data_IF_962574139368
#
_entry.id   IF_962574139368
#
_cell.length_a   1.000
_cell.length_b   1.000
_cell.length_c   1.000
_cell.angle_alpha   90.00
_cell.angle_beta   90.00
_cell.angle_gamma   90.00
#
_symmetry.space_group_name_H-M   'P 1'
#
loop_
_entity.id
_entity.type
_entity.pdbx_description
1 polymer ?
#
# COMPACT_ATOMS: atom_id res chain seq x y z
N UNK A 1 -16.84 -6.24 10.65
CA UNK A 1 -17.65 -6.86 9.88
C UNK A 1 -18.15 -6.88 8.75
N UNK A 2 -18.71 -7.23 7.75
CA UNK A 2 -19.13 -6.56 6.43
C UNK A 2 -20.94 -6.07 6.20
N UNK A 3 -21.82 -7.23 7.23
CA UNK A 3 -23.09 -6.60 7.14
C UNK A 3 -23.68 -7.76 8.37
N UNK A 4 -25.28 -7.06 8.68
CA UNK A 4 -25.79 -7.88 9.86
C UNK A 4 -25.72 -9.12 9.08
N UNK A 5 -26.21 -9.69 8.43
CA UNK A 5 -26.57 -10.93 7.79
C UNK A 5 -25.19 -11.59 7.84
N UNK A 6 -23.68 -11.24 7.81
CA UNK A 6 -22.71 -12.32 7.87
C UNK A 6 -22.52 -11.93 9.77
N UNK A 7 -22.59 -11.09 10.41
CA UNK A 7 -22.77 -11.10 12.08
C UNK A 7 -23.38 -12.06 12.74
N UNK A 8 -24.82 -11.98 11.75
CA UNK A 8 -25.72 -13.16 12.23
C UNK A 8 -25.09 -14.10 12.25
N UNK A 9 -24.32 -14.33 11.09
CA UNK A 9 -23.67 -15.82 10.77
C UNK A 9 -22.67 -16.40 11.60
N UNK A 10 -21.89 -14.98 12.27
CA UNK A 10 -20.49 -15.45 12.85
C UNK A 10 -21.11 -15.88 14.24
N UNK A 11 -22.21 -14.68 14.60
CA UNK A 11 -22.76 -15.57 15.55
C UNK A 11 -23.43 -16.78 15.95
N UNK A 12 -24.00 -16.72 15.00
CA UNK A 12 -24.61 -18.19 15.36
C UNK A 12 -23.91 -19.69 15.28
N UNK A 13 -22.68 -19.46 14.62
CA UNK A 13 -21.14 -20.17 14.38
C UNK A 13 -20.36 -20.38 15.87
N UNK A 14 -20.97 -19.38 16.98
CA UNK A 14 -20.12 -18.95 17.92
C UNK A 14 -20.73 -18.13 18.91
N UNK A 15 -21.31 -19.10 19.75
CA UNK A 15 -22.01 -18.85 21.19
C UNK A 15 -21.27 -17.79 22.17
N UNK A 16 -20.12 -18.07 21.79
CA UNK A 16 -18.99 -17.10 22.81
C UNK A 16 -19.27 -15.37 22.98
N UNK A 17 -19.76 -15.31 21.08
CA UNK A 17 -20.03 -13.74 20.84
C UNK A 17 -21.30 -13.53 20.46
N UNK A 18 -21.90 -13.67 21.10
CA UNK A 18 -24.07 -13.29 20.88
C UNK A 18 -23.41 -12.20 21.60
N UNK A 19 -22.99 -11.73 22.85
CA UNK A 19 -23.04 -10.49 22.78
C UNK A 19 -22.01 -9.37 22.15
N UNK A 20 -21.52 -10.47 21.58
CA UNK A 20 -20.43 -9.43 20.81
C UNK A 20 -21.04 -8.35 20.00
N UNK A 21 -19.76 -6.74 19.77
CA UNK A 21 -20.58 -5.34 19.31
C UNK A 21 -19.32 -5.79 18.16
N UNK A 22 -20.01 -5.66 16.89
CA UNK A 22 -19.56 -5.54 15.63
C UNK A 22 -19.85 -4.07 14.98
N UNK A 23 -18.82 -3.52 14.31
CA UNK A 23 -18.16 -2.46 13.53
C UNK A 23 -18.60 -2.78 12.09
N UNK A 24 -20.08 -2.53 11.05
CA UNK A 24 -20.47 -2.73 10.01
C UNK A 24 -20.46 -1.03 9.72
N UNK A 25 -20.22 -1.15 7.96
CA UNK A 25 -20.11 -0.10 7.00
C UNK A 25 -21.77 0.55 7.08
N UNK A 26 -22.13 1.70 7.12
CA UNK A 26 -23.58 2.22 7.18
C UNK A 26 -23.72 2.33 6.02
N UNK A 27 -23.47 1.70 4.91
CA UNK A 27 -23.93 1.57 3.05
C UNK A 27 -23.59 0.86 3.02
N UNK A 28 -23.78 -0.80 2.50
CA UNK A 28 -23.26 -1.83 1.93
C UNK A 28 -23.02 -2.00 0.82
N UNK A 29 -23.59 -0.84 -0.20
CA UNK A 29 -23.30 -0.36 -1.48
C UNK A 29 -22.06 0.06 -1.69
N UNK A 30 -21.04 0.55 -1.07
CA UNK A 30 -20.12 1.21 -0.89
C UNK A 30 -19.26 0.42 -1.00
N UNK A 31 -17.97 0.33 -1.26
CA UNK A 31 -17.02 -0.44 -1.57
C UNK A 31 -16.31 -0.41 -0.29
N UNK A 32 -15.67 -1.68 -0.01
CA UNK A 32 -14.99 -1.69 1.36
C UNK A 32 -13.38 -1.60 1.42
N UNK A 33 -12.56 -1.21 2.48
CA UNK A 33 -11.54 -0.84 2.41
C UNK A 33 -10.38 -1.46 2.06
N UNK A 34 -9.22 -2.11 1.66
CA UNK A 34 -8.53 -3.00 1.41
C UNK A 34 -7.48 -2.25 2.15
N UNK A 35 -6.79 -2.53 3.56
CA UNK A 35 -5.84 -2.42 4.00
C UNK A 35 -4.80 -3.01 4.32
N UNK A 36 -3.49 -2.37 3.78
CA UNK A 36 -2.22 -3.56 3.39
C UNK A 36 -1.50 -3.33 4.93
N UNK A 37 -0.93 -4.14 5.58
CA UNK A 37 0.40 -3.64 6.12
C UNK A 37 1.65 -4.53 6.07
N UNK A 38 2.13 -4.96 6.12
CA UNK A 38 3.67 -4.96 5.73
C UNK A 38 4.07 -6.37 6.82
N UNK A 39 4.25 -7.46 6.79
CA UNK A 39 4.77 -8.80 7.31
C UNK A 39 6.08 -9.01 7.16
N UNK A 40 6.88 -8.38 8.13
CA UNK A 40 8.30 -8.19 8.32
C UNK A 40 9.10 -9.95 8.63
N UNK A 41 8.60 -10.55 9.18
CA UNK A 41 8.94 -11.78 9.75
C UNK A 41 9.08 -12.11 11.46
N UNK A 42 9.41 -13.17 11.93
CA UNK A 42 9.66 -13.60 13.20
C UNK A 42 10.30 -13.12 14.15
N UNK A 43 10.03 -12.34 15.32
CA UNK A 43 10.04 -11.41 16.40
C UNK A 43 11.70 -11.90 16.72
N UNK A 44 12.05 -13.53 17.03
CA UNK A 44 12.88 -14.40 17.76
C UNK A 44 14.47 -14.11 16.31
N UNK A 45 14.00 -13.96 14.93
CA UNK A 45 14.95 -13.59 14.11
C UNK A 45 15.49 -12.12 13.64
N UNK A 46 14.98 -10.98 14.11
CA UNK A 46 15.12 -9.77 14.27
C UNK A 46 16.87 -9.66 14.28
N UNK A 47 17.34 -8.64 13.99
CA UNK A 47 16.77 -7.41 12.81
C UNK A 47 16.71 -8.24 11.22
N UNK A 48 15.69 -7.36 10.51
CA UNK A 48 15.93 -7.70 9.53
C UNK A 48 16.10 -6.77 8.22
N UNK A 49 17.68 -6.69 7.60
CA UNK A 49 18.53 -5.83 6.96
C UNK A 49 17.97 -5.85 5.51
N UNK A 50 18.04 -4.64 5.05
CA UNK A 50 18.27 -5.15 3.29
C UNK A 50 18.53 -6.09 2.54
N UNK A 51 19.76 -6.97 3.13
CA UNK A 51 20.30 -8.37 2.80
C UNK A 51 19.48 -9.78 3.21
N UNK A 52 18.44 -9.58 3.89
CA UNK A 52 18.07 -10.38 4.82
C UNK A 52 15.98 -10.32 4.88
N UNK A 53 15.48 -9.43 4.50
CA UNK A 53 14.38 -8.99 4.59
C UNK A 53 13.89 -9.75 3.24
N UNK A 54 12.40 -10.36 3.57
CA UNK A 54 11.36 -11.03 2.48
C UNK A 54 10.01 -10.66 3.14
N UNK A 55 9.82 -9.42 2.84
CA UNK A 55 8.40 -8.86 3.21
C UNK A 55 7.18 -9.71 2.57
N UNK A 56 5.89 -9.57 3.02
CA UNK A 56 4.83 -10.26 2.41
C UNK A 56 3.76 -9.23 2.85
N UNK A 57 2.50 -8.93 2.08
CA UNK A 57 1.63 -7.97 2.82
C UNK A 57 0.27 -8.91 2.99
N UNK A 58 0.20 -8.28 4.37
CA UNK A 58 -1.62 -8.96 4.51
C UNK A 58 -2.49 -8.30 4.29
N UNK A 59 -3.64 -8.14 4.50
CA UNK A 59 -4.31 -7.74 4.13
C UNK A 59 -5.58 -7.50 5.35
N UNK A 60 -6.51 -6.25 5.24
CA UNK A 60 -7.24 -6.40 6.63
C UNK A 60 -8.41 -5.78 5.98
N UNK A 61 -9.61 -6.68 5.79
CA UNK A 61 -10.68 -6.30 5.45
C UNK A 61 -11.78 -6.29 6.39
N UNK A 62 -13.23 -5.95 6.57
CA UNK A 62 -14.31 -6.63 6.83
C UNK A 62 -14.59 -7.77 6.74
N UNK A 63 -14.32 -8.19 4.97
CA UNK A 63 -14.64 -9.95 5.30
C UNK A 63 -13.53 -10.74 5.13
N UNK A 64 -12.13 -10.30 5.68
CA UNK A 64 -11.04 -11.10 6.07
C UNK A 64 -9.62 -10.65 6.59
N UNK A 65 -9.13 -11.35 7.07
CA UNK A 65 -7.47 -10.96 7.35
C UNK A 65 -6.80 -12.06 7.05
N UNK A 66 -5.46 -11.69 5.82
CA UNK A 66 -4.71 -12.40 5.70
C UNK A 66 -3.78 -11.95 3.99
N UNK A 67 -2.90 -13.05 3.62
CA UNK A 67 -1.78 -12.88 2.97
C UNK A 67 -3.18 -13.93 1.53
N UNK A 68 -3.02 -13.47 -0.08
CA UNK A 68 -3.93 -13.62 -0.92
C UNK A 68 -2.95 -15.13 -1.32
N UNK A 69 -1.87 -15.01 -1.57
CA UNK A 69 -0.64 -15.35 -2.34
C UNK A 69 -0.21 -16.36 -1.19
N UNK A 70 0.01 -17.69 -1.19
CA UNK A 70 0.62 -18.36 -0.40
C UNK A 70 2.16 -18.66 -0.64
N UNK A 71 2.89 -18.09 0.43
CA UNK A 71 4.48 -18.39 -0.11
C UNK A 71 5.22 -18.93 1.28
N UNK A 72 6.26 -19.68 1.17
CA UNK A 72 7.16 -20.55 1.97
C UNK A 72 8.25 -19.42 1.98
N UNK A 73 8.43 -17.98 2.76
CA UNK A 73 9.06 -17.51 3.12
C UNK A 73 10.44 -17.52 4.19
N UNK A 74 12.19 -17.44 3.41
CA UNK A 74 12.87 -18.08 4.04
C UNK A 74 13.54 -16.54 4.82
N UNK A 75 13.44 -16.72 6.62
CA UNK A 75 13.86 -15.66 7.10
C UNK A 75 15.45 -16.26 7.72
N UNK A 76 16.09 -15.04 7.38
CA UNK A 76 17.76 -15.46 7.89
C UNK A 76 17.87 -14.77 9.24
N UNK A 77 17.96 -15.33 10.30
CA UNK A 77 18.15 -15.06 11.61
C UNK A 77 19.82 -14.90 12.21
N UNK A 78 20.15 -13.47 11.71
CA UNK A 78 21.47 -13.45 12.10
C UNK A 78 22.10 -13.40 13.69
N UNK A 79 21.61 -13.23 14.24
CA UNK A 79 21.90 -13.30 15.65
C UNK A 79 22.40 -15.05 16.21
N UNK A 80 21.99 -15.70 15.18
CA UNK A 80 21.75 -17.23 15.45
C UNK A 80 22.64 -17.89 14.64
N UNK A 81 22.76 -17.60 13.14
CA UNK A 81 23.30 -17.96 11.96
C UNK A 81 22.43 -19.04 11.22
N UNK A 82 21.09 -19.15 11.47
CA UNK A 82 20.06 -20.15 10.92
C UNK A 82 18.89 -19.44 9.93
N UNK A 83 18.64 -20.38 9.12
CA UNK A 83 17.65 -19.60 8.31
C UNK A 83 16.65 -20.83 8.32
N UNK A 84 14.84 -20.08 8.56
CA UNK A 84 13.81 -20.43 8.87
C UNK A 84 13.36 -20.47 7.83
N UNK A 85 12.51 -21.56 7.10
CA UNK A 85 11.34 -21.16 6.53
C UNK A 85 9.75 -21.08 6.92
N UNK A 86 9.24 -20.06 7.06
CA UNK A 86 7.76 -20.28 7.07
C UNK A 86 6.77 -19.67 6.22
N UNK A 87 5.70 -20.36 6.39
CA UNK A 87 4.26 -20.59 5.61
C UNK A 87 4.16 -19.42 5.86
N UNK A 88 3.60 -18.52 4.92
CA UNK A 88 2.75 -17.35 4.94
C UNK A 88 1.39 -17.46 4.05
N UNK A 89 0.49 -17.20 3.92
CA UNK A 89 -0.92 -17.15 2.67
C UNK A 89 -1.65 -17.39 4.22
N UNK A 90 -3.08 -17.71 2.93
CA UNK A 90 -4.15 -17.85 3.40
C UNK A 90 -5.22 -16.31 4.04
N UNK A 91 -6.47 -16.42 4.20
CA UNK A 91 -7.02 -15.51 5.43
C UNK A 91 -8.22 -16.02 6.08
N UNK A 92 -8.57 -15.43 6.88
CA UNK A 92 -9.81 -16.10 8.12
C UNK A 92 -10.36 -14.76 8.32
N UNK A 93 -11.55 -15.17 9.23
CA UNK A 93 -12.11 -13.81 9.14
C UNK A 93 -11.95 -13.11 10.17
N UNK A 94 -12.09 -11.96 10.13
CA UNK A 94 -11.37 -10.46 11.36
C UNK A 94 -11.47 -11.23 12.16
N UNK A 95 -13.03 -11.30 12.91
CA UNK A 95 -13.25 -11.75 14.50
C UNK A 95 -12.40 -12.76 14.59
N UNK A 96 -11.70 -13.89 14.05
CA UNK A 96 -10.83 -14.87 14.69
C UNK A 96 -8.97 -14.55 14.55
N UNK A 97 -9.07 -13.05 13.75
CA UNK A 97 -7.61 -12.70 14.09
C UNK A 97 -7.10 -11.78 15.46
N UNK A 98 -6.58 -12.57 15.97
CA UNK A 98 -6.25 -11.71 17.48
C UNK A 98 -5.19 -10.93 17.30
N UNK A 99 -5.30 -9.71 17.68
CA UNK A 99 -4.36 -8.96 18.67
C UNK A 99 -3.63 -9.15 19.19
N UNK A 100 -4.04 -9.40 20.48
CA UNK A 100 -3.67 -10.52 21.56
C UNK A 100 -4.36 -11.87 22.06
N UNK A 101 -3.86 -12.40 22.65
CA UNK A 101 -4.19 -13.61 23.01
C UNK A 101 -4.18 -14.56 21.70
N UNK A 102 -5.08 -15.56 22.02
CA UNK A 102 -5.87 -16.39 21.04
C UNK A 102 -4.70 -17.53 20.80
N UNK A 103 -5.28 -17.98 19.61
CA UNK A 103 -3.93 -19.52 19.46
C UNK A 103 -4.57 -19.60 17.87
N UNK A 104 -3.27 -20.61 17.10
CA UNK A 104 -3.55 -21.51 15.62
C UNK A 104 -4.93 -22.41 16.62
N UNK A 105 -5.22 -23.08 15.28
CA UNK A 105 -6.17 -23.79 15.48
C UNK A 105 -5.64 -25.14 15.50
N UNK A 106 -5.73 -26.46 16.00
CA UNK A 106 -5.36 -27.51 16.23
C UNK A 106 -4.52 -28.27 14.87
N UNK A 107 -5.25 -27.90 13.66
CA UNK A 107 -5.15 -28.21 12.20
C UNK A 107 -5.33 -27.23 11.33
N UNK A 108 -4.69 -26.97 10.27
CA UNK A 108 -4.96 -25.82 9.28
C UNK A 108 -6.09 -26.70 8.36
N UNK A 109 -6.30 -26.10 7.22
CA UNK A 109 -6.48 -26.82 6.23
C UNK A 109 -6.26 -28.06 5.30
N UNK A 110 -6.92 -28.79 5.15
CA UNK A 110 -6.24 -30.05 4.30
C UNK A 110 -5.72 -29.77 3.21
N UNK A 111 -4.52 -30.32 2.55
CA UNK A 111 -4.09 -30.10 1.10
C UNK A 111 -5.10 -29.88 0.18
N UNK A 112 -4.49 -28.74 -0.97
CA UNK A 112 -5.74 -28.75 -1.74
C UNK A 112 -7.28 -28.36 -1.37
N UNK A 113 -7.34 -27.85 -0.13
CA UNK A 113 -8.31 -27.08 0.32
C UNK A 113 -8.32 -26.24 0.39
N UNK A 114 -9.53 -25.08 -0.35
CA UNK A 114 -9.38 -23.80 -0.62
C UNK A 114 -10.30 -22.64 0.67
N UNK A 115 -11.05 -23.67 1.17
CA UNK A 115 -11.94 -22.51 1.95
C UNK A 115 -12.26 -24.02 3.20
N UNK A 116 -12.53 -23.68 4.38
CA UNK A 116 -13.27 -24.55 5.57
C UNK A 116 -12.79 -23.99 6.56
N UNK A 117 -13.73 -24.09 8.24
CA UNK A 117 -14.04 -23.84 9.01
C UNK A 117 -13.05 -24.56 10.08
N UNK A 118 -12.55 -23.78 10.90
CA UNK A 118 -11.64 -24.07 11.59
C UNK A 118 -11.56 -23.68 12.98
N UNK A 119 -11.80 -24.16 13.94
CA UNK A 119 -11.97 -24.14 15.72
C UNK A 119 -10.54 -23.34 15.90
N UNK A 120 -10.73 -22.20 16.41
CA UNK A 120 -9.53 -21.29 16.93
C UNK A 120 -9.46 -20.72 18.42
N UNK A 121 -9.04 -20.84 19.16
CA UNK A 121 -8.90 -20.02 20.59
C UNK A 121 -9.35 -18.66 20.52
N UNK A 122 -10.44 -18.03 21.57
CA UNK A 122 -10.63 -16.99 21.19
C UNK A 122 -9.79 -16.14 21.41
N UNK A 123 -9.80 -14.93 20.79
CA UNK A 123 -8.90 -13.75 20.97
C UNK A 123 -9.52 -12.96 22.20
N UNK A 124 -8.28 -12.53 23.26
CA UNK A 124 -8.05 -11.51 24.26
C UNK A 124 -8.35 -9.89 23.90
N UNK A 125 -8.50 -10.14 22.52
CA UNK A 125 -8.13 -8.81 22.18
C UNK A 125 -8.44 -9.13 20.73
N UNK A 126 -9.57 -8.63 19.96
CA UNK A 126 -10.10 -8.66 18.54
C UNK A 126 -9.15 -7.37 17.86
N UNK A 127 -8.94 -7.54 16.50
CA UNK A 127 -8.55 -6.36 15.95
C UNK A 127 -9.71 -5.75 15.43
N UNK A 128 -9.22 -4.44 15.37
CA UNK A 128 -10.52 -3.02 14.77
C UNK A 128 -9.54 -2.32 14.20
N UNK A 129 -10.36 -1.25 13.50
CA UNK A 129 -10.30 -0.36 12.48
C UNK A 129 -8.92 0.48 12.92
N UNK A 130 -9.30 0.93 13.88
CA UNK A 130 -7.80 1.97 14.48
C UNK A 130 -6.47 1.57 14.30
N UNK A 131 -6.55 -0.11 15.02
CA UNK A 131 -5.20 -0.83 14.65
C UNK A 131 -5.12 -1.19 13.26
N UNK A 132 -6.11 -1.40 12.47
CA UNK A 132 -5.54 -1.45 10.87
C UNK A 132 -5.04 -0.71 9.99
N UNK A 133 -5.33 0.57 10.48
CA UNK A 133 -5.25 2.28 10.26
C UNK A 133 -3.48 2.64 11.05
N UNK A 134 -3.45 2.14 12.16
CA UNK A 134 -2.06 2.56 12.82
C UNK A 134 -1.25 1.20 11.87
N UNK A 135 -1.14 0.15 11.77
CA UNK A 135 -0.35 -0.51 11.19
C UNK A 135 -0.07 -0.26 9.81
N UNK A 136 -1.25 -0.22 8.82
CA UNK A 136 -0.58 0.28 7.89
C UNK A 136 0.02 1.95 7.81
N UNK A 137 0.18 2.50 8.55
CA UNK A 137 0.80 4.00 8.38
C UNK A 137 1.99 3.53 9.43
N UNK A 138 2.55 2.74 10.11
CA UNK A 138 3.82 2.67 11.08
C UNK A 138 5.07 2.67 10.10
N UNK A 139 5.42 3.30 9.51
CA UNK A 139 6.52 3.73 8.74
C UNK A 139 7.95 3.43 9.47
N UNK A 140 8.04 3.85 10.60
CA UNK A 140 8.89 3.78 11.86
C UNK A 140 9.33 2.31 11.71
N UNK A 141 8.54 1.71 11.63
CA UNK A 141 8.75 -0.18 11.78
C UNK A 141 10.11 -0.68 11.09
N UNK A 142 9.71 -0.69 10.32
CA UNK A 142 11.17 -0.87 8.99
C UNK A 142 12.08 -0.65 9.25
N UNK A 143 11.83 0.85 9.42
CA UNK A 143 13.79 1.40 10.05
C UNK A 143 14.34 1.30 11.31
N UNK A 144 13.45 1.08 12.39
CA UNK A 144 13.83 0.26 13.87
C UNK A 144 14.59 -1.28 13.39
N UNK A 145 13.85 -1.94 12.73
CA UNK A 145 14.08 -3.53 12.41
C UNK A 145 15.76 -3.63 11.25
N UNK A 146 15.61 -2.71 10.65
CA UNK A 146 16.81 -2.25 9.85
C UNK A 146 18.58 -1.93 10.39
N UNK A 147 18.21 -1.10 11.44
CA UNK A 147 19.36 -0.43 12.04
C UNK A 147 20.31 -1.40 12.62
N UNK A 148 20.04 -2.59 12.76
CA UNK A 148 20.77 -3.60 13.29
C UNK A 148 20.95 -3.52 14.85
N UNK A 149 20.18 -2.99 15.73
CA UNK A 149 19.96 -2.49 17.27
C UNK A 149 19.16 -3.96 17.43
N UNK A 150 19.23 -4.86 18.20
CA UNK A 150 17.92 -5.96 18.54
C UNK A 150 16.92 -5.62 19.79
N UNK A 151 17.41 -4.54 20.76
CA UNK A 151 16.82 -3.76 21.18
C UNK A 151 15.64 -3.01 20.70
N UNK A 152 16.26 -2.26 19.54
CA UNK A 152 15.14 -1.40 18.96
C UNK A 152 14.38 -1.79 18.36
N UNK A 153 14.56 -2.78 17.83
CA UNK A 153 13.36 -3.93 16.65
C UNK A 153 12.61 -4.76 18.03
N UNK A 154 12.85 -5.22 18.94
CA UNK A 154 12.25 -5.64 19.91
C UNK A 154 10.96 -4.69 20.98
N UNK A 155 11.45 -3.72 21.03
CA UNK A 155 10.98 -2.52 21.84
C UNK A 155 9.89 -1.75 20.78
N UNK A 156 10.07 -1.54 19.85
CA UNK A 156 9.57 -0.64 18.76
C UNK A 156 8.63 -1.49 17.67
N UNK A 157 8.87 -2.12 17.38
CA UNK A 157 8.20 -3.10 16.16
C UNK A 157 6.69 -3.22 17.05
N UNK A 158 5.92 -3.21 15.65
CA UNK A 158 4.47 -3.56 16.21
C UNK A 158 4.32 -5.22 15.78
N UNK A 159 3.99 -5.54 16.84
CA UNK A 159 3.93 -7.40 17.41
C UNK A 159 2.56 -7.67 17.09
N UNK A 160 2.77 -9.02 16.35
CA UNK A 160 1.16 -9.89 16.21
C UNK A 160 1.68 -11.04 16.21
N UNK A 161 0.27 -12.40 16.84
CA UNK A 161 0.30 -13.90 16.63
C UNK A 161 0.32 -13.99 15.22
N UNK A 162 0.83 -14.72 14.40
CA UNK A 162 0.35 -14.72 13.29
C UNK A 162 0.60 -16.38 12.82
N UNK A 163 -0.57 -17.13 12.68
CA UNK A 163 -0.31 -18.35 11.44
C UNK A 163 -1.09 -18.07 10.19
N UNK A 164 -0.46 -19.21 9.69
CA UNK A 164 -0.81 -19.56 8.23
C UNK A 164 -2.40 -21.05 8.17
N UNK A 165 -3.63 -20.51 7.91
CA UNK A 165 -4.24 -21.83 7.80
C UNK A 165 -4.19 -22.44 6.39
N UNK A 166 -3.15 -22.26 5.77
CA UNK A 166 -2.64 -23.37 4.74
C UNK A 166 -1.36 -24.28 5.45
N UNK A 167 -1.09 -24.03 6.59
CA UNK A 167 -0.35 -25.20 7.56
C UNK A 167 -1.04 -26.19 8.26
N UNK A 168 -1.55 -27.62 7.31
CA UNK A 168 -1.98 -28.40 7.71
C UNK A 168 -1.82 -29.11 8.90
N UNK A 169 -0.79 -29.13 9.24
CA UNK A 169 -0.15 -29.69 10.51
C UNK A 169 0.51 -28.81 11.57
N UNK A 170 -0.35 -28.58 12.67
CA UNK A 170 0.14 -28.07 13.46
C UNK A 170 0.60 -26.95 13.22
N UNK A 171 -0.09 -25.62 12.59
CA UNK A 171 0.07 -24.05 12.10
C UNK A 171 0.74 -23.09 13.30
N UNK A 172 1.96 -23.14 12.82
CA UNK A 172 2.96 -22.19 13.63
C UNK A 172 2.56 -20.92 14.14
N UNK A 173 1.91 -20.24 15.15
CA UNK A 173 1.30 -19.55 16.34
C UNK A 173 3.15 -18.54 16.62
N UNK A 174 3.12 -17.88 16.02
CA UNK A 174 4.87 -17.37 16.53
C UNK A 174 4.29 -15.80 16.42
N UNK A 175 4.84 -15.06 17.56
CA UNK A 175 4.86 -13.49 16.80
C UNK A 175 5.80 -13.15 15.92
N UNK A 176 4.86 -11.91 15.28
CA UNK A 176 5.62 -11.81 14.06
C UNK A 176 5.82 -10.35 14.36
N UNK A 177 7.02 -9.47 13.50
CA UNK A 177 6.64 -8.11 13.07
C UNK A 177 6.13 -7.50 11.63
N UNK A 178 5.33 -6.34 12.03
CA UNK A 178 4.86 -5.60 11.32
C UNK A 178 4.77 -4.31 11.08
N UNK A 179 5.25 -3.58 10.10
CA UNK A 179 5.03 -2.59 9.84
C UNK A 179 4.33 -1.42 8.55
N UNK A 180 4.54 -0.39 8.41
CA UNK A 180 3.84 0.35 7.26
C UNK A 180 3.48 -0.60 6.11
N UNK A 181 2.37 -0.75 5.25
CA UNK A 181 2.25 -1.47 4.02
C UNK A 181 3.23 -0.69 2.96
N UNK A 182 3.13 0.34 2.87
CA UNK A 182 4.25 1.14 1.91
C UNK A 182 5.72 0.57 2.48
N UNK A 183 5.95 0.38 2.98
CA UNK A 183 7.59 -0.74 3.36
C UNK A 183 7.50 -1.74 2.14
N UNK A 184 6.20 -1.91 1.67
CA UNK A 184 6.40 -3.47 1.09
C UNK A 184 5.33 -3.00 -0.59
N UNK A 185 4.19 -2.18 -0.46
CA UNK A 185 3.83 -2.10 -1.61
C UNK A 185 3.13 -0.49 -1.17
N UNK A 186 3.02 0.47 -1.32
CA UNK A 186 2.33 1.95 -0.79
C UNK A 186 0.99 1.86 -1.83
N UNK A 187 1.02 1.54 -3.06
CA UNK A 187 -0.61 1.72 -3.63
C UNK A 187 -0.77 0.07 -4.00
N UNK A 188 -2.06 -0.05 -3.25
CA UNK A 188 -2.82 -1.62 -3.22
C UNK A 188 -3.08 -1.92 -4.84
N UNK A 189 -2.59 -1.67 -5.86
CA UNK A 189 -2.71 -2.30 -7.27
C UNK A 189 -2.68 -3.89 -7.21
N UNK A 190 -1.64 -4.53 -7.13
CA UNK A 190 -1.52 -5.64 -7.02
C UNK A 190 -2.54 -6.47 -6.07
N UNK A 191 -3.06 -5.96 -5.30
CA UNK A 191 -4.04 -6.37 -4.30
C UNK A 191 -5.41 -6.50 -5.42
N UNK A 192 -5.65 -5.93 -5.75
CA UNK A 192 -6.89 -5.57 -7.02
C UNK A 192 -6.63 -6.56 -7.81
N UNK A 193 -5.59 -6.25 -8.68
CA UNK A 193 -5.01 -7.49 -9.65
C UNK A 193 -5.32 -8.83 -9.25
N UNK A 194 -5.11 -9.16 -8.11
CA UNK A 194 -5.48 -10.56 -7.59
C UNK A 194 -6.83 -11.31 -7.56
N UNK A 195 -7.42 -10.05 -7.55
CA UNK A 195 -8.91 -10.31 -7.16
C UNK A 195 -9.83 -10.18 -8.56
N UNK A 196 -8.80 -10.02 -9.79
CA UNK A 196 -9.14 -9.61 -10.78
C UNK A 196 -10.24 -8.78 -11.42
N UNK A 197 -10.18 -7.40 -10.45
CA UNK A 197 -10.97 -6.67 -10.70
C UNK A 197 -9.86 -5.58 -12.38
N UNK A 198 -10.97 -5.51 -13.04
CA UNK A 198 -10.55 -5.42 -14.19
C UNK A 198 -10.02 -3.36 -14.92
N UNK A 199 -10.60 -2.99 -14.41
CA UNK A 199 -10.73 -1.59 -14.23
C UNK A 199 -10.59 -1.21 -12.84
N UNK A 200 -9.34 0.10 -12.79
CA UNK A 200 -8.45 0.47 -11.44
C UNK A 200 -7.93 2.03 -11.69
N UNK A 201 -8.69 2.39 -10.64
CA UNK A 201 -7.84 4.18 -10.52
C UNK A 201 -7.12 3.87 -9.30
N UNK A 202 -5.82 4.71 -9.53
CA UNK A 202 -4.55 4.69 -8.73
C UNK A 202 -4.57 6.55 -8.80
N UNK A 203 -4.67 6.48 -6.91
CA UNK A 203 -3.86 7.94 -7.20
C UNK A 203 -2.52 7.98 -6.55
N UNK A 204 -1.61 8.56 -6.90
CA UNK A 204 -0.29 8.59 -6.72
C UNK A 204 0.10 10.18 -5.76
N UNK A 205 -0.23 9.96 -4.41
CA UNK A 205 -0.16 11.37 -3.46
C UNK A 205 1.49 11.51 -3.34
N UNK A 206 1.98 11.59 -3.89
CA UNK A 206 3.68 11.55 -3.81
C UNK A 206 4.16 12.65 -3.28
N UNK A 207 5.37 13.01 -2.22
CA UNK A 207 6.37 14.32 -2.28
C UNK A 207 7.07 14.32 -3.58
N UNK A 208 7.32 13.85 -4.29
CA UNK A 208 7.93 13.78 -5.60
C UNK A 208 7.12 14.22 -6.69
N UNK A 209 7.29 15.40 -6.99
CA UNK A 209 6.41 15.96 -8.12
C UNK A 209 6.89 15.40 -9.42
N UNK A 210 5.90 14.84 -10.90
CA UNK A 210 6.13 14.26 -11.87
C UNK A 210 6.89 15.76 -12.66
N UNK A 211 8.40 15.23 -13.28
CA UNK A 211 8.90 16.22 -13.77
C UNK A 211 8.91 16.53 -15.59
N UNK A 212 8.40 18.19 -15.74
CA UNK A 212 7.67 18.36 -17.03
C UNK A 212 8.92 17.69 -18.17
N UNK A 213 8.37 17.94 -19.60
CA UNK A 213 9.29 17.29 -20.82
C UNK A 213 10.47 17.66 -20.78
N UNK A 214 10.67 19.67 -20.19
CA UNK A 214 11.46 20.01 -20.27
C UNK A 214 12.83 19.86 -19.44
N UNK A 215 12.45 19.06 -18.61
CA UNK A 215 13.65 19.23 -17.59
C UNK A 215 14.16 17.24 -17.68
N UNK A 216 12.51 16.60 -18.45
CA UNK A 216 13.13 14.82 -18.37
C UNK A 216 12.48 14.30 -19.16
N UNK A 217 13.06 13.97 -20.40
CA UNK A 217 12.70 13.11 -21.31
C UNK A 217 12.64 11.51 -20.78
N UNK A 218 11.63 10.54 -20.12
CA UNK A 218 11.69 9.73 -20.28
C UNK A 218 12.12 8.53 -21.31
N UNK A 219 12.19 8.80 -22.14
CA UNK A 219 12.74 8.10 -23.49
C UNK A 219 14.10 8.08 -23.64
N UNK A 220 14.67 8.95 -23.39
CA UNK A 220 16.14 9.04 -23.23
C UNK A 220 16.81 8.52 -21.84
N UNK A 221 16.13 8.86 -21.10
CA UNK A 221 16.70 8.27 -19.52
C UNK A 221 15.60 7.71 -18.74
N UNK A 222 14.83 6.35 -19.11
CA UNK A 222 13.85 6.72 -18.27
C UNK A 222 14.32 5.71 -16.27
N UNK A 223 15.47 5.65 -16.53
CA UNK A 223 15.59 5.43 -15.15
C UNK A 223 16.52 6.72 -14.15
N UNK A 224 16.20 8.04 -14.58
CA UNK A 224 16.68 9.18 -14.06
C UNK A 224 15.66 9.65 -12.61
N UNK A 225 16.67 9.51 -11.42
CA UNK A 225 16.26 9.47 -10.06
C UNK A 225 15.91 10.92 -9.59
N UNK A 226 14.17 10.84 -9.07
CA UNK A 226 13.90 11.54 -8.45
C UNK A 226 12.97 12.06 -9.63
N UNK A 227 12.37 11.55 -10.53
CA UNK A 227 11.65 12.48 -11.86
C UNK A 227 10.32 12.14 -11.61
N UNK A 228 10.04 11.01 -11.12
CA UNK A 228 8.62 10.81 -10.30
C UNK A 228 8.69 9.76 -9.15
N UNK A 229 7.69 9.41 -7.98
CA UNK A 229 7.48 8.41 -7.29
C UNK A 229 8.11 7.11 -7.38
N UNK A 230 8.96 6.27 -6.43
CA UNK A 230 8.97 4.87 -6.78
C UNK A 230 8.27 3.77 -6.61
N UNK A 231 7.19 4.46 -6.16
CA UNK A 231 5.79 3.03 -6.12
C UNK A 231 5.53 2.86 -7.44
N UNK A 232 5.07 4.31 -8.23
CA UNK A 232 4.68 3.95 -9.56
C UNK A 232 5.89 3.36 -10.16
N UNK A 233 7.18 3.51 -10.49
CA UNK A 233 8.00 2.95 -11.15
C UNK A 233 8.20 1.40 -10.72
N UNK A 234 8.21 0.90 -9.34
CA UNK A 234 7.91 -0.12 -9.27
C UNK A 234 7.10 -1.14 -10.19
N UNK A 235 5.87 -0.51 -10.33
CA UNK A 235 4.91 -1.56 -11.06
C UNK A 235 5.74 -1.96 -12.46
N UNK A 236 6.41 -1.57 -12.81
CA UNK A 236 7.24 -1.62 -14.05
C UNK A 236 8.69 -2.18 -13.86
N UNK A 237 9.17 -2.40 -13.04
CA UNK A 237 10.50 -2.80 -12.59
C UNK A 237 11.80 -1.57 -13.12
N UNK A 238 11.07 -0.24 -12.85
CA UNK A 238 12.00 0.66 -13.34
C UNK A 238 12.28 1.88 -12.11
N UNK A 239 13.20 0.61 -11.24
CA UNK A 239 14.28 1.45 -10.29
C UNK A 239 15.36 1.52 -10.59
N UNK A 240 15.80 3.12 -9.91
CA UNK A 240 17.03 3.64 -10.34
C UNK A 240 18.35 2.86 -9.56
N UNK A 241 19.29 2.40 -9.73
CA UNK A 241 20.33 1.97 -9.01
C UNK A 241 21.47 2.86 -8.53
N UNK A 242 20.87 4.15 -7.25
CA UNK A 242 21.58 4.42 -6.82
C UNK A 242 21.86 4.63 -5.37
N UNK A 243 22.59 5.17 -4.98
CA UNK A 243 23.15 4.89 -3.27
C UNK A 243 22.09 5.52 -2.34
N UNK A 244 21.07 6.42 -2.26
CA UNK A 244 20.14 7.13 -2.13
C UNK A 244 19.02 5.60 -1.93
N UNK A 245 18.86 4.98 -3.26
CA UNK A 245 17.71 4.06 -3.41
C UNK A 245 18.53 2.58 -2.50
N UNK A 246 19.78 2.12 -2.39
CA UNK A 246 20.55 1.40 -2.05
C UNK A 246 20.27 1.87 -0.54
N UNK A 247 20.57 3.10 -0.24
CA UNK A 247 20.11 2.99 1.59
C UNK A 247 18.55 2.81 1.91
N UNK A 248 17.78 3.08 1.16
CA UNK A 248 16.30 3.27 1.70
C UNK A 248 15.95 1.63 1.19
N UNK A 249 16.46 0.48 0.55
CA UNK A 249 16.46 -0.34 0.34
C UNK A 249 16.19 -1.22 2.31
N UNK A 250 16.62 -0.61 2.74
CA UNK A 250 16.44 -1.41 4.17
C UNK A 250 15.20 -1.45 4.75
N UNK A 251 14.65 0.00 4.18
CA UNK A 251 12.73 0.05 4.93
C UNK A 251 12.14 -0.56 3.82
N UNK A 252 12.21 -0.71 2.55
CA UNK A 252 11.34 -0.75 1.40
C UNK A 252 11.52 -1.81 0.88
N UNK A 253 10.98 -2.84 -0.14
CA UNK A 253 11.32 -4.05 -1.32
C UNK A 253 10.19 -3.83 -2.19
N UNK A 254 10.55 -2.32 -2.36
CA UNK A 254 9.70 -2.66 -3.96
C UNK A 254 10.03 -3.17 -5.09
N UNK A 255 11.36 -3.69 -5.09
CA UNK A 255 11.64 -4.61 -6.04
C UNK A 255 10.78 -5.87 -6.59
N UNK A 256 9.78 -6.07 -5.93
CA UNK A 256 9.11 -7.46 -6.06
C UNK A 256 7.77 -7.31 -6.71
N UNK A 257 7.68 -5.60 -6.89
CA UNK A 257 6.42 -4.95 -7.31
C UNK A 257 6.39 -4.77 -8.88
N UNK A 258 7.33 -5.25 -9.55
CA UNK A 258 6.72 -5.61 -11.10
C UNK A 258 5.89 -6.60 -11.48
N UNK A 259 4.41 -5.63 -11.87
CA UNK A 259 3.73 -6.48 -13.03
C UNK A 259 2.99 -5.81 -14.55
N UNK A 260 4.05 -4.68 -14.73
CA UNK A 260 3.66 -4.81 -16.04
C UNK A 260 5.36 -4.78 -16.58
N UNK A 261 5.09 -4.70 -18.12
CA UNK A 261 6.77 -4.79 -18.98
C UNK A 261 7.16 -3.15 -18.89
N UNK A 262 8.51 -3.68 -18.53
CA UNK A 262 9.07 -2.14 -18.41
C UNK A 262 9.06 -1.29 -19.36
N UNK A 263 8.77 -1.76 -20.68
CA UNK A 263 8.64 -1.08 -21.98
C UNK A 263 7.28 -0.17 -21.67
N UNK A 264 6.65 -0.65 -21.14
CA UNK A 264 5.44 -0.11 -20.62
C UNK A 264 5.19 1.92 -20.06
N UNK A 265 6.23 1.69 -19.13
CA UNK A 265 7.11 2.66 -18.22
C UNK A 265 6.85 4.52 -19.16
N UNK A 266 7.77 4.25 -20.38
CA UNK A 266 7.96 5.73 -20.67
C UNK A 266 6.27 6.04 -21.47
N UNK A 267 5.55 5.01 -21.80
CA UNK A 267 4.41 4.80 -22.38
C UNK A 267 3.52 5.82 -20.93
N UNK A 268 3.61 4.90 -19.78
CA UNK A 268 2.53 5.77 -18.75
C UNK A 268 3.25 7.24 -18.37
N UNK A 269 4.47 7.37 -18.31
CA UNK A 269 5.42 8.53 -17.71
C UNK A 269 5.23 9.70 -18.87
N UNK A 270 5.23 9.12 -20.11
CA UNK A 270 4.64 10.25 -21.19
C UNK A 270 3.41 10.65 -21.35
N UNK A 271 2.40 9.82 -21.23
CA UNK A 271 1.05 10.12 -20.91
C UNK A 271 0.47 11.14 -19.95
N UNK A 272 1.46 11.04 -18.86
CA UNK A 272 1.19 11.95 -17.77
C UNK A 272 2.10 13.22 -17.71
N UNK A 273 2.98 13.27 -18.51
CA UNK A 273 3.87 14.47 -18.68
C UNK A 273 2.58 15.27 -19.76
N UNK A 274 2.15 14.41 -20.71
CA UNK A 274 1.23 14.95 -21.75
C UNK A 274 -0.26 15.75 -20.97
N UNK A 275 -0.77 14.87 -19.98
CA UNK A 275 -1.74 15.23 -18.99
C UNK A 275 -1.63 16.65 -18.45
N UNK A 276 -0.26 16.60 -17.34
CA UNK A 276 0.27 17.62 -16.53
C UNK A 276 0.56 19.03 -17.69
N UNK A 277 1.23 19.04 -19.21
CA UNK A 277 0.59 19.92 -19.39
C UNK A 277 -0.70 20.33 -20.17
N UNK A 278 -1.37 19.68 -20.48
CA UNK A 278 -2.76 20.00 -20.52
C UNK A 278 -3.40 20.45 -19.16
N UNK A 279 -2.65 20.79 -17.91
CA UNK A 279 -3.46 21.30 -16.82
C UNK A 279 -4.44 21.36 -16.07
N UNK A 280 -5.47 20.03 -16.71
CA UNK A 280 -6.42 19.79 -16.16
C UNK A 280 -6.42 18.70 -15.19
N UNK A 281 -5.29 18.13 -14.48
CA UNK A 281 -5.24 16.63 -14.12
C UNK A 281 -4.10 16.13 -14.61
N UNK A 282 -2.95 15.36 -13.66
CA UNK A 282 -2.24 14.66 -14.31
C UNK A 282 -2.90 13.01 -14.38
N UNK A 283 -3.89 12.87 -15.22
CA UNK A 283 -4.51 12.04 -15.27
C UNK A 283 -4.31 11.47 -16.42
N UNK A 284 -4.51 9.97 -16.89
CA UNK A 284 -3.90 9.33 -17.76
C UNK A 284 -4.59 7.79 -17.37
N UNK A 285 -5.72 7.30 -18.46
CA UNK A 285 -5.80 6.02 -18.82
C UNK A 285 -5.04 5.12 -19.41
N UNK A 286 -4.82 3.96 -19.74
CA UNK A 286 -4.23 3.04 -20.63
C UNK A 286 -4.93 0.99 -20.35
N UNK A 287 -5.02 0.67 -21.32
CA UNK A 287 -4.97 -1.15 -21.19
C UNK A 287 -2.70 -1.29 -20.84
N UNK A 288 -3.31 -1.83 -19.57
CA UNK A 288 -1.43 -2.67 -19.50
C UNK A 288 -1.81 -4.28 -19.44
N UNK A 289 -0.83 -4.77 -20.11
CA UNK A 289 -0.89 -6.04 -19.84
C UNK A 289 -0.14 -6.92 -18.98
N UNK A 290 -0.19 -7.93 -18.08
CA UNK A 290 0.13 -8.25 -16.87
C UNK A 290 2.42 -9.14 -16.91
N UNK A 291 2.87 -8.81 -16.83
CA UNK A 291 3.82 -9.47 -16.94
C UNK A 291 3.77 -10.95 -15.89
N UNK A 292 4.82 -11.88 -15.68
CA UNK A 292 4.30 -12.82 -14.37
C UNK A 292 5.71 -12.48 -13.14
N UNK A 293 4.47 -12.53 -11.98
CA UNK A 293 5.38 -12.29 -10.98
C UNK A 293 4.91 -13.31 -10.06
N UNK A 294 5.64 -14.12 -9.91
CA UNK A 294 5.69 -15.17 -9.32
C UNK A 294 5.68 -15.58 -7.57
N UNK A 295 5.89 -14.02 -7.33
CA UNK A 295 5.97 -13.58 -6.02
C UNK A 295 4.83 -13.17 -5.58
N UNK A 296 4.06 -12.45 -6.22
CA UNK A 296 2.60 -12.07 -6.13
C UNK A 296 1.51 -13.30 -6.50
N UNK A 297 2.19 -14.12 -7.27
CA UNK A 297 1.05 -14.93 -7.57
C UNK A 297 0.27 -14.20 -9.12
N UNK A 298 0.72 -13.36 -9.40
CA UNK A 298 0.28 -12.44 -10.57
C UNK A 298 0.65 -13.27 -12.34
N UNK A 299 -0.33 -13.94 -13.43
CA UNK A 299 -0.02 -14.34 -14.01
C UNK A 299 0.24 -13.52 -15.14
N UNK A 300 0.99 -13.67 -16.43
CA UNK A 300 0.99 -12.88 -17.42
C UNK A 300 -0.34 -12.98 -18.40
N UNK A 301 -0.27 -11.72 -18.88
CA UNK A 301 -1.22 -12.00 -20.19
C UNK A 301 -2.90 -11.70 -19.65
N UNK A 302 -2.78 -11.17 -18.51
CA UNK A 302 -3.94 -10.56 -17.81
C UNK A 302 -3.77 -9.21 -18.40
N UNK A 303 -5.06 -8.40 -18.91
CA UNK A 303 -5.16 -7.27 -19.55
C UNK A 303 -5.72 -6.19 -18.42
N UNK A 304 -5.39 -4.93 -17.93
CA UNK A 304 -6.37 -4.12 -16.80
C UNK A 304 -6.49 -2.65 -17.71
N UNK A 305 -7.60 -2.20 -17.31
CA UNK A 305 -7.59 -0.59 -17.75
C UNK A 305 -7.09 -0.10 -16.62
N UNK A 306 -6.27 0.79 -16.21
CA UNK A 306 -5.86 1.50 -15.63
C UNK A 306 -5.95 3.20 -15.20
N UNK A 307 -6.16 3.44 -14.49
CA UNK A 307 -6.40 5.38 -14.76
C UNK A 307 -5.02 5.78 -13.61
N UNK A 308 -4.49 6.46 -14.07
CA UNK A 308 -3.15 6.81 -13.29
C UNK A 308 -3.59 8.58 -13.10
N UNK A 309 -3.86 8.40 -11.50
CA UNK A 309 -3.95 10.22 -11.04
C UNK A 309 -2.80 10.72 -10.39
N UNK A 310 -2.08 11.58 -10.79
CA UNK A 310 -0.63 11.58 -10.14
C UNK A 310 -0.96 12.63 -9.99
N UNK A 311 -0.17 13.52 -8.48
CA UNK A 311 -0.13 14.47 -7.85
C UNK A 311 0.48 15.84 -8.26
N UNK A 312 -0.13 16.64 -8.54
CA UNK A 312 0.73 17.78 -9.10
C UNK A 312 0.60 19.28 -9.01
N UNK A 313 0.99 20.57 -9.49
CA UNK A 313 0.87 21.74 -9.97
C UNK A 313 -0.25 21.73 -11.11
N UNK A 314 -1.26 22.17 -10.90
CA UNK A 314 -2.31 22.21 -12.27
C UNK A 314 -2.63 24.20 -12.35
N UNK A 315 -1.77 24.71 -13.60
CA UNK A 315 -2.25 25.84 -14.20
C UNK A 315 -3.67 26.57 -14.05
N UNK A 316 -4.56 25.78 -14.09
CA UNK A 316 -5.95 26.06 -14.83
C UNK A 316 -6.60 26.00 -13.28
N UNK A 317 -6.36 24.98 -12.78
CA UNK A 317 -6.68 25.34 -11.11
C UNK A 317 -6.38 26.38 -10.59
N UNK A 318 -4.79 26.82 -11.00
CA UNK A 318 -4.51 27.53 -9.88
C UNK A 318 -4.77 28.90 -10.47
N UNK A 319 -5.05 29.21 -12.03
CA UNK A 319 -5.90 30.36 -12.58
C UNK A 319 -6.96 30.74 -11.89
N UNK A 320 -7.70 29.92 -11.54
CA UNK A 320 -9.10 30.14 -10.56
C UNK A 320 -9.18 30.41 -9.03
N UNK A 321 -7.65 30.78 -8.84
CA UNK A 321 -7.91 30.97 -7.32
C UNK A 321 -7.78 32.55 -6.86
N UNK A 322 -8.39 32.99 -5.76
CA UNK A 322 -8.11 34.33 -5.36
C UNK A 322 -7.21 34.77 -4.97
N UNK A 323 -6.94 35.81 -5.25
CA UNK A 323 -5.69 36.60 -5.31
C UNK A 323 -4.34 35.83 -3.62
N UNK A 324 -5.33 36.25 -2.91
CA UNK A 324 -4.70 35.89 -1.55
C UNK A 324 -4.36 34.41 -1.83
N UNK A 325 -5.35 33.41 -1.73
CA UNK A 325 -4.74 31.67 -1.91
C UNK A 325 -3.55 31.59 -3.12
N UNK A 326 -3.98 32.30 -4.23
CA UNK A 326 -3.06 32.28 -5.45
C UNK A 326 -1.04 32.15 -4.57
N UNK A 327 -1.84 33.76 -4.26
CA UNK A 327 0.28 34.31 -3.89
C UNK A 327 1.06 33.31 -2.45
N UNK A 328 -0.02 32.12 -1.96
CA UNK A 328 0.49 31.59 -0.69
C UNK A 328 0.80 30.42 -1.70
N UNK A 329 -0.17 29.73 -2.40
CA UNK A 329 -0.26 28.26 -3.24
C UNK A 329 0.44 27.91 -4.38
N UNK A 330 0.95 29.41 -4.90
CA UNK A 330 1.66 29.06 -6.66
C UNK A 330 3.16 29.68 -5.84
N UNK A 331 4.10 28.92 -6.18
CA UNK A 331 5.27 29.59 -6.10
C UNK A 331 5.64 30.96 -6.78
N UNK A 332 6.05 31.82 -5.94
CA UNK A 332 6.20 33.55 -6.43
C UNK A 332 8.04 33.23 -7.38
N UNK A 333 8.71 32.18 -7.93
CA UNK A 333 9.88 32.15 -7.98
C UNK A 333 9.59 30.88 -8.73
N UNK A 334 9.59 30.83 -10.55
CA UNK A 334 9.66 29.70 -11.42
C UNK A 334 8.03 28.86 -11.04
N UNK A 335 7.00 29.87 -11.38
CA UNK A 335 5.84 29.38 -11.43
C UNK A 335 5.06 28.78 -12.29
N UNK A 336 6.00 29.01 -13.03
CA UNK A 336 5.88 27.60 -14.57
C UNK A 336 6.33 27.28 -14.36
N UNK A 337 7.65 26.83 -14.17
CA UNK A 337 7.72 25.11 -13.54
C UNK A 337 6.74 24.51 -12.43
N UNK A 338 6.28 23.19 -13.08
CA UNK A 338 4.64 22.76 -12.60
C UNK A 338 5.51 22.19 -11.88
N UNK A 339 6.86 21.42 -11.62
CA UNK A 339 7.31 20.81 -10.73
C UNK A 339 8.35 21.41 -9.24
N UNK A 340 8.18 22.47 -9.50
CA UNK A 340 8.69 23.53 -8.33
C UNK A 340 7.30 23.44 -7.37
N UNK A 341 7.77 23.26 -5.98
CA UNK A 341 6.63 23.64 -4.87
C UNK A 341 7.18 25.21 -4.42
N UNK A 342 5.88 25.33 -3.12
CA UNK A 342 5.90 26.72 -3.02
C UNK A 342 6.97 26.33 -1.74
N UNK A 343 7.78 27.63 -1.99
CA UNK A 343 9.06 27.01 -0.51
C UNK A 343 9.10 27.86 0.51
N UNK A 344 7.81 28.73 0.92
CA UNK A 344 7.64 28.96 2.45
C UNK A 344 6.29 29.33 2.56
N UNK A 345 6.03 29.60 3.69
CA UNK A 345 4.78 30.55 4.07
C UNK A 345 3.91 29.04 4.28
N UNK A 346 2.80 29.28 5.02
CA UNK A 346 1.73 27.96 5.57
C UNK A 346 1.70 27.41 4.52
N UNK A 347 1.90 27.28 3.67
CA UNK A 347 1.66 26.26 2.14
C UNK A 347 2.75 25.57 1.93
N UNK A 348 3.54 25.56 2.56
CA UNK A 348 5.47 25.62 2.28
C UNK A 348 4.83 23.65 1.42
N UNK A 349 5.46 23.10 0.41
CA UNK A 349 5.80 21.94 -0.05
C UNK A 349 4.52 21.89 -0.91
N UNK A 350 3.62 22.97 -1.29
CA UNK A 350 1.97 22.47 -1.71
C UNK A 350 2.67 22.22 -3.04
N UNK A 351 2.10 21.34 -3.77
CA UNK A 351 0.86 20.08 -3.40
C UNK A 351 1.68 19.12 -2.52
N UNK A 352 3.09 18.63 -2.84
CA UNK A 352 3.60 17.45 -2.82
C UNK A 352 4.12 17.47 -1.31
N UNK A 353 3.49 17.32 -0.05
CA UNK A 353 3.79 17.06 1.40
C UNK A 353 4.58 16.19 1.54
N UNK A 354 5.48 16.19 2.48
CA UNK A 354 6.02 15.27 3.06
C UNK A 354 5.22 14.50 4.46
N UNK A 355 4.98 13.44 4.39
CA UNK A 355 4.17 13.15 5.49
C UNK A 355 4.85 12.63 6.81
N UNK A 356 6.37 12.70 6.60
CA UNK A 356 7.37 12.75 7.83
C UNK A 356 6.58 13.77 8.88
N UNK A 357 6.27 13.12 10.03
CA UNK A 357 6.06 14.51 11.09
C UNK A 357 4.42 14.77 11.55
N UNK A 358 3.69 14.39 10.15
CA UNK A 358 2.00 15.12 10.47
C UNK A 358 1.96 16.00 10.13
N UNK A 359 2.85 16.56 8.92
CA UNK A 359 2.47 18.28 8.71
C UNK A 359 1.57 18.90 8.00
N UNK A 360 0.33 17.98 8.28
CA UNK A 360 -0.46 18.02 6.84
C UNK A 360 -1.49 19.01 7.95
N UNK A 361 -1.84 20.45 7.92
CA UNK A 361 -3.10 20.60 8.60
C UNK A 361 -4.27 20.90 8.30
N UNK A 362 -5.15 21.09 8.78
CA UNK A 362 -6.69 20.88 8.12
C UNK A 362 -6.74 22.38 7.14
N UNK A 363 -6.10 23.41 6.88
CA UNK A 363 -5.89 24.08 5.65
C UNK A 363 -5.29 23.92 4.72
N UNK A 364 -4.22 23.05 4.94
CA UNK A 364 -3.49 22.21 3.85
C UNK A 364 -4.42 20.92 3.14
N UNK A 365 -4.96 19.82 4.11
CA UNK A 365 -5.83 19.19 4.02
C UNK A 365 -6.99 20.12 2.68
N UNK A 366 -7.47 21.20 3.50
CA UNK A 366 -8.60 21.67 2.54
C UNK A 366 -8.38 21.96 1.26
N UNK A 367 -6.83 22.61 1.26
CA UNK A 367 -6.59 23.04 -0.28
C UNK A 367 -5.88 22.03 -1.24
N UNK A 368 -5.76 20.78 -0.63
CA UNK A 368 -5.03 20.05 -1.42
C UNK A 368 -6.50 18.42 -1.81
N UNK A 369 -7.53 19.00 -1.08
CA UNK A 369 -8.87 18.51 -1.14
C UNK A 369 -9.32 19.04 -2.46
N UNK A 370 -9.70 20.17 -2.40
CA UNK A 370 -9.95 21.66 -3.32
C UNK A 370 -9.55 21.09 -4.43
N UNK A 371 -7.71 21.05 -4.90
CA UNK A 371 -7.55 20.93 -5.71
C UNK A 371 -7.63 19.36 -6.60
N UNK A 372 -7.11 18.58 -5.57
CA UNK A 372 -7.57 17.29 -6.92
C UNK A 372 -9.21 16.58 -6.65
N UNK A 373 -10.32 17.06 -6.41
CA UNK A 373 -11.35 17.33 -6.38
C UNK A 373 -11.91 17.90 -7.70
N UNK A 374 -11.18 19.05 -8.09
CA UNK A 374 -11.14 20.04 -8.91
C UNK A 374 -10.57 19.09 -10.32
N UNK A 375 -9.62 18.45 -9.89
CA UNK A 375 -9.05 17.53 -11.05
C UNK A 375 -9.88 16.49 -11.62
N UNK A 376 -10.11 15.89 -10.65
CA UNK A 376 -11.04 14.33 -10.57
C UNK A 376 -12.89 15.71 -11.56
N UNK A 377 -12.97 16.13 -11.47
CA UNK A 377 -14.49 16.91 -12.05
C UNK A 377 -13.75 17.05 -13.02
N UNK A 378 -12.79 17.70 -13.81
CA UNK A 378 -12.26 17.58 -15.30
C UNK A 378 -12.55 17.02 -15.92
N UNK A 379 -12.25 15.37 -15.42
CA UNK A 379 -12.39 14.33 -15.66
C UNK A 379 -13.88 13.10 -15.59
N UNK A 380 -14.53 13.63 -15.46
CA UNK A 380 -15.85 13.52 -14.58
C UNK A 380 -16.20 12.05 -15.82
N UNK A 381 -16.54 12.58 -16.80
CA UNK A 381 -16.94 11.59 -17.40
C UNK A 381 -16.22 9.96 -17.38
N UNK A 382 -14.63 10.09 -17.43
CA UNK A 382 -13.88 9.02 -17.41
C UNK A 382 -14.08 8.42 -16.41
N UNK A 383 -13.85 9.40 -15.26
CA UNK A 383 -14.33 8.52 -13.61
C UNK A 383 -15.39 7.66 -13.64
N UNK A 384 -16.88 8.50 -14.07
CA UNK A 384 -18.10 7.63 -14.20
C UNK A 384 -18.04 6.20 -14.83
N UNK A 385 -16.85 6.45 -16.25
CA UNK A 385 -17.30 5.20 -16.85
C UNK A 385 -16.20 4.02 -16.17
N UNK A 386 -15.51 4.55 -15.48
CA UNK A 386 -14.60 3.55 -15.07
C UNK A 386 -15.19 2.90 -13.82
N UNK A 387 -15.88 3.77 -13.14
CA UNK A 387 -16.00 3.26 -11.56
C UNK A 387 -18.02 2.54 -12.01
N UNK A 388 -18.86 3.20 -12.76
CA UNK A 388 -19.89 1.70 -13.19
C UNK A 388 -19.42 0.53 -14.06
#
# INVERSE_FOLDING_TARGET
>A
SWDAATVKDIKSRNSALANAEFTVPVNKDRPFPVIGTTLVGPVAGAPFTAKTQNYSLLEITPLYVGTMKNLDIKYKYKSIGLTHSRRVGGAIEPFAFARKGGGAPAHGLAKKVTSGVLSVPEPETFLDLQFSAGTSSYAPGSFFESIGIPKAAAELSMEFQYWSPDEEVKPDFTPMMFTDGGCYQDISLIQFMQRRVSKIVLFFLSSTPLKPFEDWDVNADPLKEGQVTDDLSAFFGALPDTEQRRWENRSFELEKNQVFATSDYTKVITALQTAQQAGKGIIATMNLTTVKNDWWGIPAGETFEITFSYLGRLPKWEAQLNKEVYKLAVPAENAQDLSVDVSSGPFKNFPHFITKGGGIDNSKANLLADLTGWAVLQHEQEFRRILS
#
